data_IF_168789138138
#
_entry.id   IF_168789138138
#
_cell.length_a   1.000
_cell.length_b   1.000
_cell.length_c   1.000
_cell.angle_alpha   90.00
_cell.angle_beta   90.00
_cell.angle_gamma   90.00
#
_symmetry.space_group_name_H-M   'P 1'
#
loop_
_entity.id
_entity.type
_entity.pdbx_description
1 polymer ?
#
# COMPACT_ATOMS: atom_id res chain seq x y z
N UNK A 1 59.91 -19.27 -3.40
CA UNK A 1 58.66 -20.03 -3.22
C UNK A 1 57.06 -18.93 -2.65
N UNK A 2 56.58 -18.44 -3.00
CA UNK A 2 55.33 -17.83 -3.17
C UNK A 2 54.46 -18.65 -3.17
N UNK A 3 53.70 -18.85 -1.67
CA UNK A 3 52.82 -19.96 -1.73
C UNK A 3 51.21 -18.80 -2.24
N UNK A 4 50.90 -19.22 -3.32
CA UNK A 4 49.42 -18.59 -3.80
C UNK A 4 48.66 -19.10 -3.30
N UNK A 5 47.62 -18.55 -1.60
CA UNK A 5 46.44 -19.04 -1.03
C UNK A 5 45.57 -18.63 -2.22
N UNK A 6 45.07 -19.41 -3.05
CA UNK A 6 43.74 -19.80 -3.62
C UNK A 6 43.00 -19.98 -2.62
N UNK A 7 42.25 -18.84 -2.84
CA UNK A 7 41.15 -18.57 -1.37
C UNK A 7 39.75 -18.65 -2.60
N UNK A 8 39.50 -19.97 -2.17
CA UNK A 8 38.72 -20.62 -2.66
C UNK A 8 37.45 -19.74 -2.36
N UNK A 9 36.41 -19.53 -3.17
CA UNK A 9 34.52 -19.16 -2.51
C UNK A 9 34.53 -20.39 -2.11
N UNK A 10 34.06 -20.75 -0.89
CA UNK A 10 33.98 -22.12 -0.34
C UNK A 10 32.65 -22.30 0.00
N UNK A 11 31.72 -21.42 -0.60
CA UNK A 11 29.81 -21.16 -0.32
C UNK A 11 29.36 -20.98 -1.51
N UNK A 12 28.85 -21.65 -2.25
CA UNK A 12 27.48 -21.29 -3.32
C UNK A 12 26.69 -20.47 -2.77
N UNK A 13 26.42 -19.03 -3.50
CA UNK A 13 25.89 -17.76 -3.18
C UNK A 13 23.67 -18.77 -3.59
N UNK A 14 23.98 -19.74 -4.34
CA UNK A 14 22.43 -20.26 -4.76
C UNK A 14 22.44 -21.16 -3.80
N UNK A 15 23.06 -21.70 -3.07
CA UNK A 15 22.96 -23.11 -2.29
C UNK A 15 21.72 -23.01 -1.67
N UNK A 16 21.44 -21.67 -1.35
CA UNK A 16 20.11 -21.51 0.11
C UNK A 16 18.79 -21.43 -1.30
N UNK A 17 18.92 -21.10 -2.31
CA UNK A 17 17.77 -21.24 -3.37
C UNK A 17 17.66 -22.38 -3.96
N UNK A 18 18.57 -23.67 -3.81
CA UNK A 18 18.49 -25.11 -3.97
C UNK A 18 17.80 -26.21 -2.99
N UNK A 19 18.30 -25.03 -1.37
CA UNK A 19 18.01 -25.95 -0.32
C UNK A 19 16.58 -25.44 0.04
N UNK A 20 16.05 -24.89 -0.63
CA UNK A 20 14.38 -24.06 -0.23
C UNK A 20 13.95 -24.59 -0.93
N UNK A 21 12.30 -25.27 -0.08
CA UNK A 21 11.58 -26.39 -0.15
C UNK A 21 10.19 -26.21 0.45
N UNK A 22 9.72 -24.89 0.84
CA UNK A 22 9.01 -24.58 1.80
C UNK A 22 7.52 -24.49 0.33
N UNK A 23 8.19 -23.85 -0.70
CA UNK A 23 7.10 -23.60 -1.59
C UNK A 23 6.60 -24.69 -1.92
N UNK A 24 7.79 -25.64 -2.69
CA UNK A 24 7.39 -26.69 -2.71
C UNK A 24 6.50 -28.09 -1.98
N UNK A 25 6.93 -28.23 -1.09
CA UNK A 25 5.94 -28.63 0.04
C UNK A 25 4.83 -28.49 0.10
N UNK A 26 4.31 -27.14 0.01
CA UNK A 26 3.13 -26.15 -0.19
C UNK A 26 2.45 -26.65 -0.98
N UNK A 27 3.23 -26.74 -2.23
CA UNK A 27 2.25 -27.20 -3.75
C UNK A 27 1.65 -28.43 -3.55
N UNK A 28 3.24 -29.47 -3.12
CA UNK A 28 2.45 -31.04 -3.16
C UNK A 28 1.18 -31.42 -2.51
N UNK A 29 1.02 -30.35 -1.14
CA UNK A 29 -0.15 -30.88 -0.17
C UNK A 29 -1.29 -29.90 -1.40
N UNK A 30 -1.18 -29.64 -2.36
CA UNK A 30 -2.00 -28.74 -3.05
C UNK A 30 -2.57 -27.53 -2.24
N UNK A 31 -2.32 -27.15 -1.34
CA UNK A 31 -2.60 -25.87 -0.40
C UNK A 31 -2.07 -24.65 -0.81
N UNK A 32 -1.57 -24.66 -2.05
CA UNK A 32 -0.69 -23.24 -2.42
C UNK A 32 -1.13 -22.01 -2.77
N UNK A 33 -1.55 -20.99 -2.05
CA UNK A 33 -2.40 -19.82 -2.66
C UNK A 33 -2.11 -18.79 -3.02
N UNK A 34 -1.16 -18.86 -3.77
CA UNK A 34 0.00 -17.75 -4.27
C UNK A 34 -0.30 -17.85 -6.20
N UNK A 35 -0.48 -16.68 -6.66
CA UNK A 35 0.23 -16.71 -8.17
C UNK A 35 -0.82 -17.19 -8.84
N UNK A 36 -2.37 -17.08 -8.77
CA UNK A 36 -3.51 -17.41 -9.35
C UNK A 36 -3.58 -16.58 -10.86
N UNK A 37 -4.02 -17.56 -11.70
CA UNK A 37 -4.14 -16.69 -13.01
C UNK A 37 -5.36 -15.88 -12.94
N UNK A 38 -5.22 -14.21 -13.38
CA UNK A 38 -6.52 -13.46 -13.38
C UNK A 38 -6.85 -13.83 -15.12
N UNK A 39 -7.82 -13.52 -15.60
CA UNK A 39 -8.50 -13.75 -16.93
C UNK A 39 -9.42 -13.03 -17.24
N UNK A 40 -9.63 -12.35 -16.20
CA UNK A 40 -11.12 -11.09 -17.02
C UNK A 40 -10.38 -9.77 -16.38
N UNK A 41 -10.94 -8.33 -16.91
CA UNK A 41 -10.64 -7.35 -15.58
C UNK A 41 -10.58 -7.56 -14.50
N UNK A 42 -9.60 -6.47 -13.62
CA UNK A 42 -9.91 -6.59 -12.49
C UNK A 42 -11.23 -5.70 -12.33
N UNK A 43 -12.23 -6.61 -11.89
CA UNK A 43 -13.87 -5.77 -11.11
C UNK A 43 -13.98 -6.65 -9.81
N UNK A 44 -15.17 -6.47 -9.46
CA UNK A 44 -16.23 -7.28 -8.10
C UNK A 44 -16.20 -8.71 -8.60
N UNK A 45 -16.37 -9.24 -9.82
CA UNK A 45 -16.59 -10.54 -10.26
C UNK A 45 -15.67 -10.49 -11.35
N UNK A 46 -14.92 -11.77 -11.23
CA UNK A 46 -13.64 -11.78 -12.14
C UNK A 46 -13.59 -13.24 -12.78
N UNK A 47 -12.75 -13.28 -13.94
CA UNK A 47 -12.65 -15.01 -14.10
C UNK A 47 -11.39 -15.33 -13.93
N UNK A 48 -10.42 -16.25 -12.64
CA UNK A 48 -9.95 -16.80 -12.21
C UNK A 48 -9.36 -18.31 -12.54
N UNK A 49 -8.54 -19.17 -13.34
CA UNK A 49 -8.54 -20.45 -14.11
C UNK A 49 -9.52 -21.04 -14.50
N UNK A 50 -10.10 -20.08 -15.14
CA UNK A 50 -11.41 -20.84 -16.10
C UNK A 50 -12.74 -20.74 -15.01
N UNK A 51 -12.88 -20.08 -13.93
CA UNK A 51 -14.32 -19.92 -13.42
C UNK A 51 -14.47 -18.54 -12.50
N UNK A 52 -15.79 -18.32 -12.63
CA UNK A 52 -16.13 -16.85 -11.88
C UNK A 52 -16.05 -17.20 -10.60
N UNK A 53 -15.01 -16.01 -9.48
CA UNK A 53 -14.78 -15.59 -8.87
C UNK A 53 -15.72 -14.16 -8.11
N UNK A 54 -16.03 -14.17 -6.53
CA UNK A 54 -16.50 -12.74 -6.35
C UNK A 54 -14.58 -12.28 -5.81
N UNK A 55 -14.66 -10.74 -5.85
CA UNK A 55 -13.31 -10.42 -5.60
C UNK A 55 -13.14 -9.99 -4.36
N UNK A 56 -12.68 -10.49 -3.60
CA UNK A 56 -12.74 -10.22 -1.81
C UNK A 56 -11.14 -9.46 -1.38
N UNK A 57 -10.09 -9.83 -2.32
CA UNK A 57 -8.84 -9.72 -2.33
C UNK A 57 -7.73 -8.56 -3.47
N UNK A 58 -8.76 -7.62 -3.91
CA UNK A 58 -8.33 -6.45 -4.63
C UNK A 58 -7.91 -4.58 -4.07
N UNK A 59 -7.24 -3.94 -4.24
CA UNK A 59 -6.97 -2.82 -3.20
C UNK A 59 -7.82 -1.43 -4.89
N UNK A 60 -8.08 -2.47 -5.42
CA UNK A 60 -9.40 -1.38 -6.56
C UNK A 60 -10.31 -0.53 -5.50
N UNK A 61 -10.28 0.20 -4.69
CA UNK A 61 -11.30 0.67 -3.64
C UNK A 61 -12.08 1.35 -4.38
N UNK A 62 -11.84 2.28 -4.92
CA UNK A 62 -13.32 2.84 -6.21
C UNK A 62 -13.77 2.09 -7.47
N UNK A 63 -13.22 1.28 -7.54
CA UNK A 63 -13.47 0.22 -8.59
C UNK A 63 -13.17 0.58 -10.50
N UNK A 64 -12.52 2.12 -9.92
CA UNK A 64 -12.35 2.97 -11.32
C UNK A 64 -11.28 1.74 -12.43
N UNK A 65 -10.94 0.72 -12.40
CA UNK A 65 -10.41 -0.34 -12.94
C UNK A 65 -10.98 -0.20 -14.46
N UNK A 66 -12.16 0.01 -14.32
CA UNK A 66 -13.03 -0.36 -15.61
C UNK A 66 -13.78 0.53 -15.81
N UNK A 67 -13.82 1.43 -15.29
CA UNK A 67 -14.63 2.98 -15.62
C UNK A 67 -13.78 3.32 -16.75
N UNK A 68 -15.49 3.71 -17.83
CA UNK A 68 -14.86 3.82 -18.89
C UNK A 68 -14.14 5.34 -19.89
N UNK A 69 -13.92 6.34 -18.81
CA UNK A 69 -13.46 7.22 -19.01
C UNK A 69 -12.27 7.30 -18.47
N UNK A 70 -11.81 6.66 -17.62
CA UNK A 70 -10.42 6.10 -16.85
C UNK A 70 -9.62 5.51 -18.04
N UNK A 71 -10.25 3.98 -18.40
CA UNK A 71 -10.13 3.08 -19.70
C UNK A 71 -9.62 4.04 -20.86
N UNK A 72 -10.35 4.80 -21.41
CA UNK A 72 -10.34 5.87 -22.71
C UNK A 72 -9.21 7.10 -22.13
N UNK A 73 -8.52 7.93 -21.43
CA UNK A 73 -8.02 8.49 -21.07
C UNK A 73 -6.59 7.65 -21.47
N UNK A 74 -6.52 6.29 -21.38
CA UNK A 74 -5.11 5.84 -21.32
C UNK A 74 -5.28 5.07 -22.55
N UNK A 75 -5.82 4.78 -23.24
CA UNK A 75 -5.86 4.75 -25.04
C UNK A 75 -5.31 5.84 -25.51
N UNK A 76 -6.41 6.94 -25.44
CA UNK A 76 -5.72 8.43 -26.30
C UNK A 76 -4.27 8.82 -25.55
N UNK A 77 -3.81 8.26 -24.21
CA UNK A 77 -2.49 8.67 -23.93
C UNK A 77 -1.86 7.82 -24.98
N UNK A 78 -1.64 6.25 -25.18
CA UNK A 78 -1.01 5.87 -26.16
C UNK A 78 -1.00 6.06 -27.29
N UNK A 79 -2.11 6.81 -28.32
CA UNK A 79 -2.14 7.58 -29.47
C UNK A 79 -1.50 8.32 -29.44
N UNK A 80 -1.29 9.04 -28.33
CA UNK A 80 -0.79 10.45 -28.87
C UNK A 80 1.01 10.81 -28.51
N UNK A 81 1.14 9.58 -27.27
CA UNK A 81 3.03 9.58 -26.36
C UNK A 81 2.87 8.51 -27.21
N UNK A 82 2.81 7.02 -27.49
CA UNK A 82 3.22 5.77 -27.46
C UNK A 82 3.04 4.93 -26.43
N UNK A 83 4.00 4.14 -25.80
CA UNK A 83 3.58 3.12 -25.07
C UNK A 83 4.73 3.35 -24.05
N UNK A 84 5.96 4.07 -24.42
CA UNK A 84 6.51 4.94 -23.04
C UNK A 84 7.81 5.80 -23.30
N UNK A 85 8.37 6.05 -22.39
CA UNK A 85 9.28 7.15 -22.43
C UNK A 85 10.61 7.83 -23.16
N UNK A 86 10.98 6.11 -23.50
CA UNK A 86 12.05 5.77 -23.23
C UNK A 86 13.09 6.21 -22.58
N UNK A 87 12.93 7.01 -21.24
CA UNK A 87 14.24 7.65 -20.70
C UNK A 87 13.74 8.04 -18.90
N UNK A 88 14.14 8.66 -18.29
CA UNK A 88 14.01 8.78 -17.21
C UNK A 88 13.56 10.44 -17.33
N UNK A 89 12.87 10.78 -15.81
CA UNK A 89 11.90 12.24 -15.99
C UNK A 89 13.38 13.23 -15.78
N UNK A 90 14.60 12.73 -15.69
CA UNK A 90 15.68 13.83 -15.10
C UNK A 90 16.11 13.98 -16.79
N UNK A 91 16.22 13.20 -17.56
CA UNK A 91 16.57 13.67 -18.80
C UNK A 91 15.57 13.92 -20.31
N UNK A 92 15.03 12.67 -21.08
CA UNK A 92 14.33 12.97 -21.61
C UNK A 92 12.76 12.22 -21.31
N UNK A 93 11.99 11.95 -20.77
CA UNK A 93 11.27 11.34 -20.32
C UNK A 93 10.33 12.32 -19.25
N UNK A 94 10.36 13.29 -19.92
CA UNK A 94 9.15 14.37 -18.72
C UNK A 94 8.27 14.55 -20.07
N UNK A 95 7.07 13.84 -19.90
CA UNK A 95 6.00 14.51 -20.66
C UNK A 95 5.31 15.49 -19.91
N UNK A 96 4.41 16.52 -20.92
CA UNK A 96 3.11 17.73 -19.85
C UNK A 96 2.45 16.83 -19.39
N UNK A 97 2.30 15.96 -19.76
CA UNK A 97 1.00 14.93 -19.07
C UNK A 97 1.77 14.45 -17.55
N UNK A 98 2.98 14.34 -17.19
CA UNK A 98 3.40 14.44 -16.04
C UNK A 98 3.11 15.51 -15.21
N UNK A 99 3.80 16.49 -15.75
CA UNK A 99 3.27 17.72 -15.15
C UNK A 99 2.00 18.38 -14.70
N UNK A 100 1.45 17.78 -15.59
CA UNK A 100 -0.26 17.90 -15.39
C UNK A 100 -0.92 17.52 -14.62
N UNK A 101 -0.50 15.94 -13.72
CA UNK A 101 -0.60 15.21 -12.85
C UNK A 101 -0.21 15.34 -11.71
N UNK A 102 1.30 16.03 -11.36
CA UNK A 102 1.93 16.82 -10.11
C UNK A 102 1.07 17.80 -9.96
N UNK A 103 0.64 18.79 -10.70
CA UNK A 103 -0.07 20.21 -10.63
C UNK A 103 -1.46 19.51 -9.81
N UNK A 104 -2.32 18.54 -10.18
CA UNK A 104 -3.49 18.41 -9.81
C UNK A 104 -3.27 17.49 -8.68
N UNK A 105 -2.37 16.58 -8.22
CA UNK A 105 -1.94 16.13 -7.18
C UNK A 105 -1.89 16.82 -6.03
N UNK A 106 -1.01 18.07 -6.25
CA UNK A 106 -0.76 19.13 -5.68
C UNK A 106 -1.83 19.61 -4.90
N UNK A 107 -2.48 20.27 -5.89
CA UNK A 107 -3.89 20.94 -5.94
C UNK A 107 -4.82 20.08 -5.13
N UNK A 108 -5.20 19.11 -5.20
CA UNK A 108 -6.10 18.01 -4.63
C UNK A 108 -5.78 17.93 -3.16
N UNK A 109 -4.18 18.10 -2.88
CA UNK A 109 -4.10 17.94 -1.57
C UNK A 109 -3.53 18.89 -0.34
N UNK A 110 -3.97 19.97 -0.97
CA UNK A 110 -3.80 21.13 -0.74
C UNK A 110 -2.00 21.60 -0.43
N UNK A 111 -1.09 21.46 -1.09
CA UNK A 111 0.15 20.94 -1.11
C UNK A 111 0.81 21.91 -2.12
N UNK A 112 2.14 22.60 -2.21
CA UNK A 112 2.43 23.80 -2.93
C UNK A 112 3.05 22.97 -4.49
N UNK A 113 3.84 21.46 -3.81
CA UNK A 113 3.89 21.08 -5.66
C UNK A 113 3.76 19.44 -4.84
N UNK A 114 3.93 18.63 -6.05
CA UNK A 114 4.19 16.90 -6.39
C UNK A 114 5.25 16.21 -7.07
N UNK A 115 5.71 14.98 -6.99
CA UNK A 115 6.67 14.35 -7.51
C UNK A 115 6.30 13.19 -7.89
N UNK A 116 5.78 12.63 -9.33
CA UNK A 116 5.25 11.54 -9.70
C UNK A 116 6.66 10.50 -10.02
N UNK A 117 6.18 8.82 -9.04
CA UNK A 117 7.23 8.24 -9.43
C UNK A 117 6.92 7.06 -10.20
N UNK A 118 7.69 5.95 -10.69
CA UNK A 118 7.16 4.69 -11.43
C UNK A 118 6.48 3.58 -10.81
N UNK A 119 6.57 3.74 -9.64
CA UNK A 119 5.53 2.85 -8.32
C UNK A 119 5.61 3.33 -7.30
N UNK A 120 4.86 3.06 -6.13
CA UNK A 120 5.03 3.56 -4.63
C UNK A 120 6.04 2.90 -3.88
N UNK A 121 6.00 1.75 -4.06
CA UNK A 121 7.48 1.11 -3.54
C UNK A 121 8.65 1.71 -3.41
N UNK A 122 8.88 2.37 -4.91
CA UNK A 122 10.08 3.59 -5.37
C UNK A 122 9.56 4.61 -5.17
N UNK A 123 8.70 5.60 -4.87
CA UNK A 123 7.94 6.61 -3.81
C UNK A 123 8.92 6.82 -2.68
N UNK A 124 8.35 5.77 -2.36
CA UNK A 124 9.18 5.57 0.00
C UNK A 124 10.82 5.17 -0.66
N UNK A 125 11.31 4.32 -0.89
CA UNK A 125 12.43 4.10 -1.75
C UNK A 125 13.30 5.44 -1.90
N UNK A 126 12.52 5.80 -3.01
CA UNK A 126 13.15 7.38 -3.31
C UNK A 126 13.32 8.42 -2.58
N UNK A 127 11.94 8.76 -1.61
CA UNK A 127 11.75 9.99 -0.67
C UNK A 127 12.66 9.69 0.65
N UNK A 128 12.80 8.49 1.35
CA UNK A 128 13.12 8.51 2.24
C UNK A 128 14.76 8.45 1.89
N UNK A 129 15.46 7.78 0.84
CA UNK A 129 16.58 7.87 0.65
C UNK A 129 17.13 9.33 -0.05
N UNK A 130 16.70 10.04 -0.15
CA UNK A 130 17.02 11.23 -0.47
C UNK A 130 17.08 12.41 0.92
N UNK A 131 15.46 12.02 1.34
CA UNK A 131 15.77 13.11 2.68
C UNK A 131 16.44 12.82 4.03
N UNK A 132 16.71 11.45 4.06
CA UNK A 132 17.58 11.07 5.46
C UNK A 132 18.87 10.90 5.32
N UNK A 133 19.57 11.65 5.51
CA UNK A 133 20.79 11.23 5.42
C UNK A 133 22.33 10.39 6.96
N UNK A 134 23.51 11.12 6.83
CA UNK A 134 24.14 10.36 7.63
C UNK A 134 24.16 10.45 9.32
N UNK A 135 23.68 11.68 9.09
CA UNK A 135 23.40 12.02 10.56
C UNK A 135 22.09 12.20 11.44
N UNK A 136 21.18 11.82 10.30
CA UNK A 136 19.45 12.15 10.20
C UNK A 136 19.27 10.82 11.20
N UNK A 137 18.11 10.49 11.39
CA UNK A 137 17.02 9.93 11.99
C UNK A 137 15.93 9.50 11.10
N UNK A 138 15.42 8.30 11.01
CA UNK A 138 14.08 7.69 10.58
C UNK A 138 13.47 7.00 11.63
N UNK A 139 12.47 7.57 11.96
CA UNK A 139 11.56 6.67 13.34
C UNK A 139 10.29 6.37 12.50
N UNK A 140 10.31 5.02 12.43
CA UNK A 140 9.41 4.09 11.77
C UNK A 140 8.32 3.04 12.39
N UNK A 141 7.34 3.28 12.32
CA UNK A 141 5.97 1.88 13.38
C UNK A 141 6.71 0.68 12.54
N UNK A 142 6.74 -0.44 13.41
CA UNK A 142 6.66 -1.82 13.19
C UNK A 142 5.81 -2.66 11.65
N UNK A 143 4.45 -1.95 11.68
CA UNK A 143 3.80 -2.70 10.90
C UNK A 143 3.91 -1.63 9.82
N UNK A 144 4.94 -0.18 9.39
CA UNK A 144 4.93 0.13 8.56
C UNK A 144 5.24 -0.81 7.02
N UNK A 145 5.05 -0.65 5.58
CA UNK A 145 4.85 -0.95 4.67
C UNK A 145 6.55 -1.19 4.50
N UNK A 146 6.58 -2.46 3.71
CA UNK A 146 7.76 -2.71 3.19
C UNK A 146 8.82 -2.02 2.85
N UNK A 147 8.30 -1.30 1.58
CA UNK A 147 8.51 -0.35 0.63
C UNK A 147 9.60 1.23 1.52
N UNK A 148 8.98 1.18 2.90
CA UNK A 148 9.20 1.99 4.04
C UNK A 148 10.66 1.79 4.39
N UNK A 149 10.70 0.35 4.98
CA UNK A 149 11.98 -0.20 5.02
C UNK A 149 12.94 -0.22 4.31
N UNK A 150 12.67 -0.18 2.89
CA UNK A 150 13.35 -0.45 1.78
C UNK A 150 14.19 1.18 1.51
N UNK A 151 12.81 1.90 1.65
CA UNK A 151 14.15 3.48 1.37
C UNK A 151 14.39 3.82 2.80
N UNK A 152 14.48 3.34 4.20
CA UNK A 152 15.36 3.46 5.58
C UNK A 152 16.48 2.85 4.94
N UNK A 153 16.69 1.28 4.48
CA UNK A 153 18.00 0.59 4.20
C UNK A 153 19.04 1.10 3.34
N UNK A 154 18.24 1.82 2.23
CA UNK A 154 18.88 2.79 0.86
C UNK A 154 19.51 4.16 1.39
N UNK A 155 18.87 4.86 2.70
CA UNK A 155 19.40 6.02 3.32
C UNK A 155 21.06 5.81 4.19
N UNK A 156 21.51 6.94 4.31
CA UNK A 156 22.43 6.41 5.41
C UNK A 156 22.08 6.70 6.43
N UNK A 157 20.87 7.01 7.40
CA UNK A 157 20.45 7.22 8.50
C UNK A 157 20.45 6.02 9.40
N UNK A 158 20.22 6.46 10.87
CA UNK A 158 20.11 5.62 11.93
C UNK A 158 18.43 5.33 11.73
N UNK A 159 17.55 4.08 12.06
CA UNK A 159 16.82 3.22 11.92
C UNK A 159 16.51 3.23 13.16
N UNK A 160 15.37 3.98 13.82
CA UNK A 160 14.18 3.88 14.94
C UNK A 160 13.02 3.25 15.16
N UNK A 161 12.71 2.26 15.80
CA UNK A 161 11.41 1.33 15.44
C UNK A 161 10.71 1.63 16.40
N UNK A 162 9.59 1.95 16.59
CA UNK A 162 8.37 1.98 17.49
C UNK A 162 7.57 0.88 17.34
N UNK A 163 6.79 0.48 18.75
CA UNK A 163 5.93 -0.60 18.47
C UNK A 163 4.46 0.10 17.80
N UNK A 164 3.83 -0.85 17.13
CA UNK A 164 2.07 -0.44 16.32
C UNK A 164 1.88 0.34 17.20
N UNK A 165 1.30 1.94 16.89
CA UNK A 165 0.40 2.65 17.47
C UNK A 165 0.60 2.92 19.13
N UNK A 166 2.18 2.94 19.12
CA UNK A 166 2.60 3.07 20.53
C UNK A 166 3.28 4.11 20.56
N UNK A 167 1.82 5.20 21.22
CA UNK A 167 2.73 6.52 21.16
C UNK A 167 4.04 7.22 22.04
N UNK A 168 3.83 6.20 22.86
CA UNK A 168 4.99 6.69 24.20
C UNK A 168 6.64 5.52 23.78
N UNK A 169 6.01 4.71 23.13
CA UNK A 169 7.28 4.10 22.75
C UNK A 169 7.98 5.01 21.08
N UNK A 170 6.67 5.87 20.56
CA UNK A 170 7.15 6.69 19.42
C UNK A 170 8.07 7.72 20.09
N UNK A 171 7.78 8.00 21.19
CA UNK A 171 8.23 9.04 22.59
C UNK A 171 9.60 9.05 22.60
N UNK A 172 9.43 8.18 23.13
CA UNK A 172 10.68 7.00 23.87
C UNK A 172 12.16 6.67 22.58
N UNK A 173 11.61 6.19 21.82
CA UNK A 173 12.48 6.57 20.57
C UNK A 173 12.97 7.92 19.33
N UNK A 174 12.11 9.31 20.19
CA UNK A 174 12.56 10.29 19.79
C UNK A 174 13.60 10.94 20.41
N UNK A 175 12.93 11.26 21.71
CA UNK A 175 13.82 11.15 22.98
C UNK A 175 15.50 10.16 23.10
N UNK A 176 15.69 9.84 22.04
CA UNK A 176 17.22 8.99 21.53
C UNK A 176 17.59 10.11 20.59
N UNK A 177 16.98 10.67 19.75
CA UNK A 177 17.65 11.90 19.14
C UNK A 177 18.46 12.61 19.25
N UNK A 178 19.60 12.75 19.45
CA UNK A 178 20.65 14.14 19.45
C UNK A 178 19.48 15.34 19.37
N UNK A 179 19.96 16.60 19.82
CA UNK A 179 19.27 17.82 19.47
C UNK A 179 20.18 18.13 17.99
N UNK A 180 21.34 17.54 17.69
CA UNK A 180 21.73 18.10 16.31
C UNK A 180 21.93 17.10 15.38
N UNK A 181 21.05 16.52 15.57
CA UNK A 181 20.16 15.46 14.35
C UNK A 181 18.61 15.78 14.09
N UNK A 182 19.05 15.77 12.64
CA UNK A 182 17.48 15.18 11.97
C UNK A 182 16.49 14.46 11.90
N UNK A 183 15.72 14.76 12.66
CA UNK A 183 14.47 13.18 12.67
C UNK A 183 13.48 13.12 11.33
N UNK A 184 12.93 12.16 11.05
CA UNK A 184 11.86 12.03 10.23
C UNK A 184 10.77 10.74 11.02
N UNK A 185 9.39 10.92 11.41
CA UNK A 185 8.67 10.14 11.74
C UNK A 185 8.34 9.95 10.49
N UNK A 186 7.70 8.32 9.99
CA UNK A 186 7.28 7.97 8.71
C UNK A 186 6.53 6.63 9.36
N UNK A 187 4.90 7.31 8.94
CA UNK A 187 3.92 6.21 9.18
C UNK A 187 2.93 5.61 8.16
N UNK A 188 2.57 4.45 8.03
CA UNK A 188 1.01 4.00 7.21
C UNK A 188 -0.05 5.07 7.66
N UNK A 189 -0.88 6.05 7.19
CA UNK A 189 -1.72 6.81 7.20
C UNK A 189 -2.64 5.03 7.58
N UNK A 190 -3.23 3.86 6.57
CA UNK A 190 -3.84 2.91 6.97
C UNK A 190 -2.78 2.00 6.72
N UNK A 191 -2.66 0.96 7.78
CA UNK A 191 -2.02 -0.04 7.65
C UNK A 191 -2.27 -1.35 6.94
N UNK A 192 -1.95 -1.64 5.97
CA UNK A 192 -1.88 -2.81 5.01
C UNK A 192 -2.93 -3.98 5.09
N UNK A 193 -2.37 -4.68 6.06
CA UNK A 193 -2.77 -5.78 6.83
C UNK A 193 -3.69 -5.89 7.74
N UNK A 194 -3.27 -4.97 9.07
CA UNK A 194 -4.84 -5.09 9.91
C UNK A 194 -5.88 -4.14 9.01
N UNK A 195 -5.44 -3.16 8.33
CA UNK A 195 -6.94 -2.08 8.22
C UNK A 195 -6.83 -1.23 8.91
N UNK A 196 -6.14 -0.91 10.19
CA UNK A 196 -6.29 -0.22 11.05
C UNK A 196 -5.78 1.56 10.98
N UNK A 197 -6.07 2.15 11.31
CA UNK A 197 -5.57 3.91 10.72
C UNK A 197 -4.57 4.25 11.95
N UNK A 198 -3.56 5.24 11.42
CA UNK A 198 -2.74 5.83 12.67
C UNK A 198 -3.37 6.44 13.73
N UNK A 199 -2.27 6.89 14.58
CA UNK A 199 -3.13 7.82 15.57
C UNK A 199 -2.49 8.94 15.42
N UNK A 200 -2.54 9.52 14.37
CA UNK A 200 -2.46 10.45 13.55
C UNK A 200 -2.02 11.66 14.21
N UNK A 201 -2.99 12.41 15.12
CA UNK A 201 -3.27 13.28 15.81
C UNK A 201 -2.21 13.38 17.19
N UNK A 202 -1.52 12.22 17.27
CA UNK A 202 -0.71 12.01 18.92
C UNK A 202 0.64 11.80 18.03
N UNK A 203 0.79 11.29 17.30
CA UNK A 203 2.15 11.45 16.44
C UNK A 203 2.33 12.61 15.90
N UNK A 204 1.53 13.98 15.10
CA UNK A 204 1.59 15.30 15.00
C UNK A 204 2.24 15.58 16.27
N UNK A 205 1.67 15.58 17.87
CA UNK A 205 1.82 16.07 18.74
C UNK A 205 3.21 15.84 19.41
N UNK A 206 4.11 14.32 19.30
CA UNK A 206 4.85 14.27 19.88
C UNK A 206 6.14 14.39 18.66
N UNK A 207 5.85 14.49 17.49
CA UNK A 207 7.00 14.69 16.63
C UNK A 207 7.58 16.42 16.80
N UNK A 208 6.22 17.24 16.37
CA UNK A 208 6.45 18.54 16.52
C UNK A 208 7.20 18.69 17.75
N UNK A 209 6.67 18.11 19.35
CA UNK A 209 7.61 18.54 20.68
C UNK A 209 8.73 18.15 20.12
N UNK A 210 9.52 16.89 19.60
CA UNK A 210 10.87 16.85 19.21
C UNK A 210 11.15 17.62 18.28
N UNK A 211 10.12 18.55 17.29
CA UNK A 211 11.20 18.86 16.27
C UNK A 211 11.13 18.14 15.25
N UNK A 212 10.59 17.21 14.96
CA UNK A 212 11.13 16.24 14.21
C UNK A 212 9.79 16.19 12.79
N UNK A 213 10.15 15.92 11.69
CA UNK A 213 9.50 16.15 10.55
C UNK A 213 8.75 15.11 10.02
N UNK A 214 7.14 14.91 9.62
CA UNK A 214 6.75 13.68 9.47
C UNK A 214 6.12 13.00 8.41
N UNK A 215 6.08 12.04 7.05
CA UNK A 215 5.91 11.21 6.34
C UNK A 215 4.68 10.85 6.51
N UNK A 216 3.65 10.87 6.10
CA UNK A 216 2.40 9.83 6.01
C UNK A 216 2.29 9.18 4.11
N UNK A 217 2.42 7.84 4.49
CA UNK A 217 2.00 6.84 3.72
C UNK A 217 0.66 6.73 3.65
N UNK A 218 -0.13 7.24 2.29
CA UNK A 218 -1.36 7.19 2.95
C UNK A 218 -1.79 6.34 1.35
N UNK A 219 -0.92 5.90 0.93
CA UNK A 219 -1.32 4.30 -0.36
C UNK A 219 -2.25 3.93 0.07
N UNK A 220 -3.59 3.29 1.16
CA UNK A 220 -4.37 3.09 1.51
C UNK A 220 -5.43 3.78 2.00
N UNK A 221 -5.40 5.58 2.32
CA UNK A 221 -6.18 6.59 2.83
C UNK A 221 -6.62 7.06 1.60
N UNK A 222 -5.72 7.33 0.68
CA UNK A 222 -6.07 7.99 -0.56
C UNK A 222 -7.63 7.20 -1.01
N UNK A 223 -8.67 8.00 -1.67
CA UNK A 223 -9.86 7.87 -1.97
C UNK A 223 -10.68 6.98 -1.12
N UNK A 224 -10.14 6.52 0.49
CA UNK A 224 -10.73 5.86 1.37
C UNK A 224 -11.62 6.33 2.23
N UNK A 225 -10.08 7.55 2.89
CA UNK A 225 -10.58 8.77 4.17
C UNK A 225 -10.75 10.20 3.95
N UNK A 226 -10.75 10.82 4.89
CA UNK A 226 -11.47 12.32 4.59
C UNK A 226 -12.18 12.40 4.02
N UNK A 227 -12.46 13.78 3.95
CA UNK A 227 -13.43 14.82 3.18
C UNK A 227 -12.96 14.69 1.50
N UNK A 228 -14.19 14.02 0.32
CA UNK A 228 -13.94 13.45 -0.52
C UNK A 228 -11.98 12.59 -0.97
N UNK A 229 -12.34 11.73 -0.08
CA UNK A 229 -11.30 10.64 -0.11
C UNK A 229 -9.53 11.10 -0.42
N UNK A 230 -9.54 12.49 0.60
CA UNK A 230 -8.04 12.76 0.46
C UNK A 230 -7.28 12.45 1.36
N UNK A 231 -7.87 11.36 2.22
CA UNK A 231 -6.79 10.61 2.70
C UNK A 231 -6.34 10.87 4.44
N UNK A 232 -5.49 10.48 4.70
CA UNK A 232 -5.95 9.93 6.72
C UNK A 232 -5.31 11.39 7.34
N UNK A 233 -4.41 12.62 6.60
CA UNK A 233 -4.21 13.69 7.07
C UNK A 233 -5.87 14.49 7.07
N UNK A 234 -6.29 14.57 6.23
CA UNK A 234 -7.52 15.19 5.66
C UNK A 234 -8.65 14.77 6.20
N UNK A 235 -8.50 13.29 6.76
CA UNK A 235 -9.75 12.76 7.68
C UNK A 235 -9.25 13.16 9.09
N UNK A 236 -8.41 13.95 9.67
CA UNK A 236 -7.93 14.68 10.93
C UNK A 236 -8.10 15.83 11.21
N UNK A 237 -7.78 16.59 9.50
CA UNK A 237 -7.59 18.03 9.99
C UNK A 237 -6.34 18.52 10.01
N UNK A 238 -4.84 17.48 9.67
CA UNK A 238 -3.90 17.82 9.98
C UNK A 238 -2.96 18.13 8.44
N UNK A 239 -3.55 18.08 7.50
CA UNK A 239 -3.44 18.45 6.30
C UNK A 239 -2.10 19.33 6.42
N UNK A 240 -2.00 20.20 7.12
CA UNK A 240 -0.86 21.45 7.29
C UNK A 240 -0.01 21.18 8.09
N UNK A 241 0.04 20.09 9.02
CA UNK A 241 0.69 19.47 9.75
C UNK A 241 1.98 18.46 9.84
N UNK A 242 0.98 17.37 8.57
CA UNK A 242 2.04 16.91 7.71
C UNK A 242 3.20 17.25 6.94
N UNK A 243 4.21 17.34 6.96
CA UNK A 243 5.46 17.65 6.08
C UNK A 243 5.50 17.01 4.65
N UNK A 244 4.80 15.56 4.69
CA UNK A 244 5.31 14.95 3.27
C UNK A 244 3.96 13.93 3.47
N UNK A 245 3.40 13.97 2.44
CA UNK A 245 2.10 13.09 1.66
C UNK A 245 2.81 12.33 0.70
N UNK A 246 2.98 11.10 0.88
CA UNK A 246 3.08 9.87 -0.24
C UNK A 246 1.81 8.98 -0.32
N UNK A 247 1.77 8.67 -1.74
CA UNK A 247 0.36 7.67 -2.26
C UNK A 247 0.89 7.12 -3.35
N UNK A 248 -0.06 5.95 -3.47
CA UNK A 248 0.07 5.16 -4.72
C UNK A 248 -0.76 5.42 -5.59
N UNK A 249 -0.60 5.34 -7.03
CA UNK A 249 -1.66 5.39 -8.26
C UNK A 249 -2.44 3.53 -7.89
N UNK A 250 -1.35 2.75 -7.58
CA UNK A 250 -2.05 1.18 -7.74
C UNK A 250 -3.41 0.86 -6.86
N UNK A 251 -4.02 1.48 -6.51
CA UNK A 251 -5.19 1.39 -6.07
C UNK A 251 -6.63 1.99 -5.97
N UNK A 252 -6.50 2.95 -5.36
CA UNK A 252 -8.02 4.16 -5.49
C UNK A 252 -7.69 4.50 -6.76
N UNK A 253 -6.50 4.98 -7.48
CA UNK A 253 -6.68 5.88 -8.71
C UNK A 253 -6.12 4.35 -9.94
N UNK A 254 -6.59 3.64 -9.74
CA UNK A 254 -6.87 2.25 -10.53
C UNK A 254 -5.65 2.37 -11.64
N UNK A 255 -4.02 2.70 -11.17
CA UNK A 255 -3.15 2.93 -12.56
C UNK A 255 -2.00 2.58 -11.98
N UNK A 256 -0.58 2.58 -12.21
CA UNK A 256 0.53 1.99 -11.35
C UNK A 256 1.33 3.53 -11.12
N UNK A 257 1.91 3.38 -10.46
CA UNK A 257 2.97 4.68 -10.13
C UNK A 257 2.41 4.99 -8.23
N UNK A 258 3.32 6.10 -8.05
CA UNK A 258 2.98 6.49 -7.22
C UNK A 258 3.45 8.43 -6.67
N UNK A 259 3.38 9.09 -5.78
CA UNK A 259 3.96 10.38 -5.60
C UNK A 259 4.32 10.82 -4.29
N UNK A 260 5.15 11.78 -4.22
CA UNK A 260 5.38 12.31 -2.80
C UNK A 260 4.52 13.64 -3.56
N UNK A 261 3.54 14.61 -2.32
CA UNK A 261 3.35 15.96 -2.02
C UNK A 261 4.13 16.76 -0.80
N UNK A 262 4.37 18.05 -0.69
CA UNK A 262 4.47 18.57 -0.03
C UNK A 262 5.08 19.97 -0.10
N UNK A 263 5.84 20.64 0.31
CA UNK A 263 6.79 22.06 0.49
C UNK A 263 7.46 21.54 -0.75
N UNK A 264 7.24 22.93 -1.76
CA UNK A 264 7.92 23.16 -3.16
C UNK A 264 9.20 22.50 -3.33
N UNK A 265 10.26 22.76 -2.31
CA UNK A 265 11.60 22.85 -2.17
C UNK A 265 12.06 21.67 -1.50
N UNK A 266 11.20 21.20 -0.65
CA UNK A 266 11.41 19.65 -0.59
C UNK A 266 11.10 18.81 -1.77
N UNK A 267 10.25 19.07 -2.24
CA UNK A 267 9.77 18.08 -3.47
C UNK A 267 10.76 18.74 -4.54
N UNK A 268 11.65 19.59 -4.84
CA UNK A 268 12.89 19.91 -5.68
C UNK A 268 13.99 19.04 -5.40
N UNK A 269 13.89 19.35 -4.00
CA UNK A 269 15.25 18.61 -3.68
C UNK A 269 15.22 17.20 -3.45
N UNK A 270 14.45 16.54 -3.53
CA UNK A 270 14.14 15.40 -3.52
C UNK A 270 14.07 14.80 -4.91
N UNK A 271 13.28 15.75 -6.36
CA UNK A 271 13.50 15.40 -7.41
C UNK A 271 15.21 15.48 -8.41
N UNK A 272 15.83 16.43 -7.12
CA UNK A 272 17.39 15.90 -7.76
C UNK A 272 18.78 15.34 -7.15
N UNK A 273 17.47 14.48 -6.29
CA UNK A 273 18.54 13.81 -4.92
C UNK A 273 18.18 12.16 -5.17
N UNK A 274 17.07 12.33 -5.09
CA UNK A 274 16.36 10.88 -5.47
C UNK A 274 16.60 9.78 -6.34
N UNK A 275 17.87 9.24 -6.41
CA UNK A 275 18.30 8.23 -6.79
C UNK A 275 17.14 6.43 -7.67
N UNK A 276 16.23 6.45 -6.80
CA UNK A 276 15.24 5.97 -7.75
C UNK A 276 14.34 6.38 -8.98
N UNK A 277 14.12 7.82 -8.37
CA UNK A 277 13.94 8.45 -9.27
C UNK A 277 14.84 8.99 -10.78
N UNK A 278 16.01 9.31 -10.66
CA UNK A 278 16.51 10.15 -11.46
C UNK A 278 16.87 9.03 -12.35
N UNK A 279 17.05 7.64 -12.06
CA UNK A 279 17.83 6.56 -12.79
C UNK A 279 16.56 5.48 -12.94
N UNK A 280 15.58 5.75 -13.05
CA UNK A 280 14.40 5.06 -13.64
C UNK A 280 13.47 5.57 -14.40
N UNK A 281 13.44 4.76 -15.55
CA UNK A 281 12.25 5.33 -16.68
C UNK A 281 11.25 6.00 -16.29
N UNK A 282 10.37 6.78 -16.66
CA UNK A 282 9.56 7.33 -16.43
C UNK A 282 8.19 6.62 -16.46
N UNK A 283 6.99 7.12 -15.54
CA UNK A 283 6.11 6.30 -15.60
C UNK A 283 5.69 6.44 -17.14
N UNK A 284 5.02 5.48 -17.68
CA UNK A 284 4.32 5.35 -18.77
C UNK A 284 3.31 6.56 -18.93
N UNK A 285 3.03 6.80 -20.45
CA UNK A 285 1.80 7.87 -20.60
C UNK A 285 0.59 7.20 -20.25
N UNK A 286 0.20 5.74 -20.75
CA UNK A 286 -0.70 5.34 -20.48
C UNK A 286 -1.41 5.56 -18.99
N UNK A 287 -0.34 5.14 -17.95
CA UNK A 287 -0.35 5.09 -16.25
C UNK A 287 -0.79 6.58 -15.94
N UNK A 288 -0.09 7.23 -16.46
CA UNK A 288 0.05 8.44 -15.92
C UNK A 288 -1.35 9.13 -16.46
N UNK A 289 -2.49 9.16 -17.52
CA UNK A 289 -2.86 9.76 -18.21
C UNK A 289 -4.31 8.93 -17.32
N UNK A 290 -4.69 7.51 -16.99
CA UNK A 290 -5.39 6.99 -16.30
C UNK A 290 -5.59 7.01 -14.76
N UNK A 291 -4.05 7.42 -13.98
CA UNK A 291 -4.14 8.22 -12.52
C UNK A 291 -4.48 9.63 -12.40
N UNK A 292 -4.33 10.32 -13.45
CA UNK A 292 -4.90 11.73 -14.02
C UNK A 292 -6.64 11.73 -13.86
N UNK A 293 -6.84 10.60 -14.56
CA UNK A 293 -8.46 10.71 -15.51
C UNK A 293 -9.03 9.94 -13.82
N UNK A 294 -8.32 9.32 -13.22
CA UNK A 294 -9.63 8.69 -12.15
C UNK A 294 -8.91 9.87 -11.21
N UNK A 295 -7.99 10.35 -11.08
CA UNK A 295 -8.04 11.67 -10.06
C UNK A 295 -9.21 12.77 -10.06
N UNK A 296 -9.68 12.86 -11.24
CA UNK A 296 -10.41 13.91 -11.48
C UNK A 296 -12.09 13.62 -11.35
N UNK A 297 -12.00 11.87 -11.62
CA UNK A 297 -13.02 11.37 -11.59
C UNK A 297 -13.60 11.14 -10.00
N UNK A 298 -12.70 10.66 -9.20
CA UNK A 298 -12.53 10.81 -7.44
C UNK A 298 -13.04 12.42 -6.93
N UNK A 299 -12.83 13.94 -8.02
CA UNK A 299 -13.12 15.02 -7.35
C UNK A 299 -14.28 14.98 -7.92
N UNK A 300 -14.65 14.92 -8.93
CA UNK A 300 -16.52 14.90 -9.92
C UNK A 300 -17.64 14.22 -8.96
N UNK A 301 -17.05 12.57 -8.19
CA UNK A 301 -17.50 11.90 -7.33
C UNK A 301 -17.42 11.31 -6.34
N UNK A 302 -17.49 12.72 -5.13
CA UNK A 302 -16.73 12.53 -4.04
C UNK A 302 -18.01 11.36 -2.88
N UNK A 303 -18.86 11.10 -3.49
CA UNK A 303 -19.94 10.04 -2.65
C UNK A 303 -18.99 8.53 -2.82
N UNK A 304 -18.01 8.84 -3.82
CA UNK A 304 -17.34 7.04 -4.06
C UNK A 304 -16.78 6.57 -2.88
N UNK A 305 -15.92 7.60 -1.92
CA UNK A 305 -15.26 6.92 -0.21
C UNK A 305 -16.59 6.99 0.59
N UNK A 306 -17.79 7.42 0.37
CA UNK A 306 -18.61 7.41 1.17
C UNK A 306 -19.23 6.07 1.14
N UNK A 307 -19.74 5.61 -0.27
CA UNK A 307 -20.06 4.40 -0.82
C UNK A 307 -19.35 2.92 -0.17
N UNK A 308 -18.43 3.44 -0.48
CA UNK A 308 -17.03 2.32 -0.17
C UNK A 308 -17.30 2.45 1.71
N UNK A 309 -17.09 3.41 2.23
CA UNK A 309 -17.35 2.95 3.86
C UNK A 309 -19.19 2.54 3.94
N UNK A 310 -19.99 2.24 3.27
CA UNK A 310 -20.92 1.64 3.47
C UNK A 310 -21.07 0.73 3.29
N UNK A 311 -20.54 -0.28 2.05
CA UNK A 311 -19.98 -1.21 1.52
C UNK A 311 -19.04 -2.20 2.51
N UNK A 312 -18.38 -1.29 3.34
CA UNK A 312 -17.08 -2.11 4.60
C UNK A 312 -17.82 -2.23 5.93
N UNK A 313 -18.92 -1.03 6.15
CA UNK A 313 -19.64 -1.39 7.26
C UNK A 313 -20.69 -2.65 7.06
N UNK A 314 -21.51 -2.55 5.60
CA UNK A 314 -22.41 -4.10 5.49
C UNK A 314 -21.58 -5.12 5.57
N UNK A 315 -20.76 -5.20 5.13
CA UNK A 315 -19.32 -6.35 5.22
C UNK A 315 -19.07 -6.89 6.56
N UNK A 316 -18.71 -5.63 7.00
CA UNK A 316 -18.32 -5.86 8.85
C UNK A 316 -19.53 -6.79 9.22
N UNK A 317 -20.70 -5.81 9.54
CA UNK A 317 -22.25 -6.34 9.95
C UNK A 317 -22.09 -7.95 9.27
N UNK A 318 -22.25 -8.11 8.46
CA UNK A 318 -22.42 -9.06 7.76
C UNK A 318 -21.20 -10.71 8.46
N UNK A 319 -20.07 -10.05 8.91
CA UNK A 319 -19.08 -11.29 9.35
C UNK A 319 -19.32 -11.38 10.68
N UNK A 320 -19.64 -10.17 11.42
CA UNK A 320 -20.23 -10.05 12.95
C UNK A 320 -21.51 -10.95 13.34
N UNK A 321 -22.82 -10.57 12.94
CA UNK A 321 -23.90 -11.72 12.76
C UNK A 321 -23.79 -13.13 12.48
N UNK A 322 -22.25 -13.62 11.60
CA UNK A 322 -22.36 -14.51 11.68
C UNK A 322 -21.41 -15.36 12.85
N UNK A 323 -20.88 -14.67 13.91
CA UNK A 323 -19.96 -14.39 14.60
C UNK A 323 -18.76 -14.69 14.17
N UNK A 324 -18.25 -14.24 13.21
CA UNK A 324 -16.81 -14.45 12.59
C UNK A 324 -15.79 -13.21 13.10
N UNK A 325 -15.05 -13.76 13.61
CA UNK A 325 -13.84 -12.85 14.77
C UNK A 325 -12.82 -12.30 13.14
N UNK A 326 -13.34 -10.35 13.98
CA UNK A 326 -12.31 -10.21 12.96
C UNK A 326 -11.68 -9.23 13.60
N UNK A 327 -10.25 -8.52 12.91
CA UNK A 327 -9.15 -8.01 14.09
C UNK A 327 -10.19 -6.06 13.87
N UNK A 328 -10.23 -5.65 14.97
CA UNK A 328 -10.90 -4.41 15.10
C UNK A 328 -9.66 -3.65 15.16
N UNK A 329 -9.73 -2.25 14.73
CA UNK A 329 -8.98 -1.14 14.43
C UNK A 329 -9.22 -0.71 15.97
N UNK A 330 -7.97 -0.23 16.28
CA UNK A 330 -7.98 0.53 17.70
C UNK A 330 -8.08 1.37 18.12
N UNK A 331 -8.45 2.50 16.93
CA UNK A 331 -9.29 3.41 16.92
C UNK A 331 -11.04 3.42 16.62
N UNK A 332 -11.52 2.54 16.07
CA UNK A 332 -12.60 2.11 15.52
C UNK A 332 -12.91 2.58 14.24
N UNK A 333 -12.15 3.45 13.18
CA UNK A 333 -12.24 3.27 12.00
C UNK A 333 -12.55 2.26 11.68
N UNK A 334 -13.73 2.41 10.86
CA UNK A 334 -13.59 1.29 9.39
C UNK A 334 -13.11 1.36 8.25
N UNK A 335 -12.08 0.77 7.77
CA UNK A 335 -11.41 0.79 6.11
C UNK A 335 -12.08 -0.04 5.51
N UNK A 336 -12.11 0.04 3.99
CA UNK A 336 -12.07 -0.95 3.01
C UNK A 336 -11.07 -2.87 3.19
N UNK A 337 -10.49 -2.71 4.52
CA UNK A 337 -9.66 -4.19 5.00
C UNK A 337 -10.05 -4.18 6.11
N UNK A 338 -10.88 -5.96 6.08
CA UNK A 338 -11.60 -6.34 7.02
C UNK A 338 -10.71 -7.95 7.37
N UNK A 339 -9.55 -7.98 8.18
CA UNK A 339 -8.99 -9.06 8.14
C UNK A 339 -9.88 -9.99 9.01
N UNK A 340 -9.76 -11.17 8.90
CA UNK A 340 -10.50 -12.52 9.36
C UNK A 340 -9.63 -13.64 10.28
N UNK A 341 -9.77 -13.72 11.47
CA UNK A 341 -9.15 -14.61 11.88
C UNK A 341 -8.94 -16.28 12.06
N UNK A 342 -7.75 -16.47 11.37
CA UNK A 342 -7.78 -18.41 11.33
C UNK A 342 -6.94 -18.75 11.99
N UNK A 343 -5.96 -17.61 12.80
CA UNK A 343 -5.09 -17.51 14.08
C UNK A 343 -4.00 -18.72 13.75
N UNK A 344 -3.78 -19.77 12.83
CA UNK A 344 -2.74 -20.34 12.07
C UNK A 344 -2.33 -20.87 10.86
N UNK A 345 -1.08 -20.81 10.36
CA UNK A 345 -0.85 -21.06 8.97
C UNK A 345 -1.72 -22.15 8.08
N UNK A 346 -1.72 -23.14 8.74
CA UNK A 346 -2.77 -24.25 8.56
C UNK A 346 -4.09 -24.11 8.37
N UNK A 347 -4.72 -23.56 9.00
CA UNK A 347 -6.14 -23.30 9.01
C UNK A 347 -5.91 -22.14 7.92
N UNK A 348 -5.39 -20.89 7.93
CA UNK A 348 -5.36 -20.44 6.99
C UNK A 348 -5.09 -20.59 5.64
N UNK A 349 -4.70 -21.75 5.00
CA UNK A 349 -3.92 -22.22 3.95
C UNK A 349 -5.29 -23.52 3.45
N UNK A 350 -5.71 -23.87 4.13
CA UNK A 350 -7.31 -24.95 3.96
C UNK A 350 -7.77 -23.59 3.67
N UNK A 351 -8.39 -22.58 4.94
CA UNK A 351 -9.64 -21.46 4.56
C UNK A 351 -9.70 -20.96 3.00
N UNK A 352 -8.53 -20.56 2.92
CA UNK A 352 -8.36 -19.91 1.43
C UNK A 352 -8.35 -20.96 0.10
N UNK A 353 -7.75 -22.00 -0.02
CA UNK A 353 -8.07 -23.27 -0.84
C UNK A 353 -10.07 -23.11 -0.95
N UNK A 354 -10.58 -23.52 0.37
CA UNK A 354 -11.86 -23.57 0.66
C UNK A 354 -12.78 -22.61 -0.12
N UNK A 355 -12.51 -21.51 0.39
CA UNK A 355 -12.87 -20.30 -0.36
C UNK A 355 -13.00 -20.00 -1.34
N UNK A 356 -11.93 -20.36 -2.00
CA UNK A 356 -11.49 -20.07 -3.47
C UNK A 356 -12.31 -21.17 -4.30
N UNK A 357 -12.15 -22.26 -3.49
CA UNK A 357 -12.99 -23.38 -4.76
C UNK A 357 -14.79 -23.39 -4.87
N UNK A 358 -14.78 -22.70 -3.84
CA UNK A 358 -16.19 -22.23 -3.86
C UNK A 358 -16.70 -20.31 -4.10
N UNK A 359 -15.83 -20.32 -5.01
CA UNK A 359 -16.13 -18.84 -5.97
C UNK A 359 -15.79 -17.36 -5.16
N UNK A 360 -15.36 -17.05 -4.30
CA UNK A 360 -14.41 -15.89 -3.71
C UNK A 360 -12.97 -15.83 -3.02
N UNK A 361 -12.23 -14.90 -4.13
CA UNK A 361 -11.40 -14.27 -3.72
C UNK A 361 -10.72 -13.92 -2.51
N UNK A 362 -10.22 -14.74 -1.53
CA UNK A 362 -9.67 -13.66 -0.89
C UNK A 362 -7.98 -14.16 -0.09
N UNK A 363 -7.23 -12.99 0.30
CA UNK A 363 -5.56 -13.03 0.69
C UNK A 363 -5.03 -13.49 1.65
N UNK A 364 -4.32 -14.48 1.91
CA UNK A 364 -3.90 -15.20 3.19
C UNK A 364 -2.91 -14.01 3.41
N UNK A 365 -2.92 -13.86 5.36
CA UNK A 365 -1.78 -13.07 5.79
C UNK A 365 -1.17 -13.89 6.77
N UNK A 366 0.32 -14.41 6.98
CA UNK A 366 0.48 -15.19 7.95
C UNK A 366 2.31 -14.78 8.24
N UNK A 367 2.35 -15.08 9.19
CA UNK A 367 3.65 -14.56 10.09
C UNK A 367 4.56 -14.72 8.73
N UNK A 368 5.83 -14.25 8.81
CA UNK A 368 6.05 -13.18 9.78
C UNK A 368 5.08 -11.77 9.16
N UNK A 369 4.60 -11.62 8.32
CA UNK A 369 3.63 -10.44 7.93
C UNK A 369 2.70 -10.18 9.48
N UNK A 370 2.25 -11.35 9.88
CA UNK A 370 1.46 -10.95 11.25
C UNK A 370 1.93 -11.51 12.51
N UNK A 371 1.77 -11.47 13.98
CA UNK A 371 2.46 -11.90 14.61
C UNK A 371 1.87 -13.57 15.00
N UNK A 372 3.02 -14.64 15.82
CA UNK A 372 2.73 -16.05 15.95
C UNK A 372 1.24 -16.24 16.57
N UNK A 373 0.65 -16.88 15.57
CA UNK A 373 -1.14 -17.28 16.03
C UNK A 373 -2.24 -16.25 15.67
N UNK A 374 -1.40 -14.89 14.87
CA UNK A 374 -2.61 -14.14 14.20
C UNK A 374 -2.42 -13.99 12.87
N UNK A 375 -2.54 -15.37 12.14
CA UNK A 375 -3.03 -15.58 11.04
C UNK A 375 -4.26 -15.32 10.10
N UNK A 376 -4.07 -15.10 9.20
CA UNK A 376 -6.01 -14.30 9.00
C UNK A 376 -6.03 -14.39 7.45
N UNK A 377 -7.29 -14.48 6.84
CA UNK A 377 -7.89 -14.12 5.84
C UNK A 377 -8.02 -12.60 5.52
N UNK A 378 -7.64 -11.89 4.85
CA UNK A 378 -7.30 -10.75 4.03
C UNK A 378 -8.24 -10.04 3.37
N UNK A 379 -9.55 -9.68 3.64
CA UNK A 379 -10.86 -9.41 2.89
C UNK A 379 -10.78 -7.66 2.40
N UNK A 380 -11.05 -7.34 1.31
CA UNK A 380 -11.18 -5.81 1.13
C UNK A 380 -12.04 -5.70 -0.59
N UNK A 381 -12.79 -4.81 -0.06
CA UNK A 381 -13.65 -3.67 -0.46
C UNK A 381 -13.77 -2.77 -1.94
N UNK A 382 -14.46 -3.06 -3.02
CA UNK A 382 -14.87 -1.96 -3.64
C UNK A 382 -16.18 -0.94 -3.69
N UNK A 383 -15.70 0.20 -3.95
CA UNK A 383 -16.53 1.07 -4.27
C UNK A 383 -18.51 0.17 -4.92
N UNK A 384 -17.91 0.01 -5.58
CA UNK A 384 -18.76 -1.22 -7.18
C UNK A 384 -19.50 -2.58 -6.72
N UNK A 385 -18.99 -3.05 -5.03
CA UNK A 385 -19.40 -3.97 -4.20
C UNK A 385 -21.19 -4.05 -4.27
N UNK A 386 -21.82 -5.21 -4.97
CA UNK A 386 -23.53 -5.11 -4.29
C UNK A 386 -23.68 -6.30 -3.31
N UNK A 387 -24.42 -5.49 -2.40
CA UNK A 387 -24.96 -6.12 -1.48
C UNK A 387 -24.98 -7.74 -1.79
N UNK A 388 -25.83 -8.10 -2.58
CA UNK A 388 -25.84 -9.47 -3.19
C UNK A 388 -24.67 -9.84 -3.36
N UNK A 389 -23.53 -9.73 -3.75
CA UNK A 389 -22.08 -10.19 -3.84
C UNK A 389 -21.70 -10.49 -2.59
N UNK A 390 -22.02 -9.18 -1.93
CA UNK A 390 -21.18 -9.70 -0.31
C UNK A 390 -22.19 -10.95 0.28
N UNK A 391 -23.43 -10.91 0.23
CA UNK A 391 -24.06 -11.89 0.81
C UNK A 391 -23.60 -12.97 0.42
N UNK A 392 -23.65 -13.69 -0.84
CA UNK A 392 -22.80 -14.62 -1.68
C UNK A 392 -21.26 -14.89 -0.74
N UNK A 393 -21.04 -14.09 -1.02
CA UNK A 393 -19.21 -13.98 -0.26
C UNK A 393 -19.37 -14.56 0.96
N UNK A 394 -20.01 -14.08 1.84
CA UNK A 394 -19.96 -13.93 3.67
C UNK A 394 -20.33 -15.18 3.70
N UNK A 395 -21.44 -15.63 3.49
CA UNK A 395 -22.10 -17.01 3.43
C UNK A 395 -20.93 -18.33 3.05
N UNK A 396 -20.19 -18.04 1.83
CA UNK A 396 -19.40 -19.16 1.95
C UNK A 396 -18.04 -18.99 2.97
N UNK A 397 -17.85 -17.75 3.05
CA UNK A 397 -16.78 -17.67 3.63
C UNK A 397 -16.83 -17.91 5.24
N UNK A 398 -18.24 -17.69 5.94
CA UNK A 398 -18.52 -18.06 6.84
C UNK A 398 -18.85 -19.59 7.53
N UNK A 399 -19.46 -20.68 6.21
CA UNK A 399 -19.59 -21.79 5.75
C UNK A 399 -18.01 -22.34 6.33
N UNK A 400 -16.95 -22.00 5.14
CA UNK A 400 -16.04 -22.33 5.27
C UNK A 400 -15.08 -22.39 6.95
N UNK A 401 -15.12 -20.84 7.45
CA UNK A 401 -14.52 -20.64 8.94
C UNK A 401 -15.17 -21.33 9.74
N UNK A 402 -16.38 -21.90 9.47
CA UNK A 402 -17.11 -22.71 10.57
C UNK A 402 -16.44 -24.61 11.00
N UNK A 403 -16.02 -24.92 9.66
CA UNK A 403 -15.62 -26.07 9.64
C UNK A 403 -13.95 -26.23 9.77
N UNK A 404 -13.36 -25.27 9.72
CA UNK A 404 -11.86 -25.16 10.11
C UNK A 404 -11.66 -26.29 11.52
N UNK A 405 -10.26 -26.42 11.28
CA UNK A 405 -9.83 -27.24 12.97
C UNK A 405 -9.69 -26.00 13.64
N UNK A 406 -9.74 -25.83 15.08
CA UNK A 406 -9.82 -25.64 16.07
C UNK A 406 -7.87 -25.32 16.70
#
# INVERSE_FOLDING_TARGET
MRHKRTTSINMDIFKKCYDWKEADEVRASGLYPYFHKLESRQDTEVVMEGRRRIMLGSNNYLGLTICPEVVEAGVKAIEKYGTGCSGSRFLNGTLDLHLELEAEIAQFLGKEAALTFGTGFQSNAGIISALVGMHDYVICDRENHASIYAGCQLSFGKLLRFKHNDMEDLAACLDRVPDNCGALVVVDGVFSMGGDVVNLPEVVRIAKAHGARILVDDAHGLGVLGKGGRGTAFHYGLENEVDVLMGTFSKSLASLGGYLAGDAKVVDYVRHHSRPFIFSASLPPANAAVALAALRHLEAHPELPERLRAISEYARKGFMDRGIRIRESALGLPTPIIPLYTYTSQATFLAVREVFERGVYVNPVLPPATPEGEALLRTSYMASHREEQLDEAIDVIAGVMKDLPS
#
